data_IF_681011342512
#
_entry.id   IF_681011342512
#
_cell.length_a   1.000
_cell.length_b   1.000
_cell.length_c   1.000
_cell.angle_alpha   90.00
_cell.angle_beta   90.00
_cell.angle_gamma   90.00
#
_symmetry.space_group_name_H-M   'P 1'
#
loop_
_entity.id
_entity.type
_entity.pdbx_description
1 polymer ?
#
# COMPACT_ATOMS: atom_id res chain seq x y z
N UNK A 1 2.88 8.41 -18.40
CA UNK A 1 2.39 9.84 -19.08
C UNK A 1 1.98 9.56 -20.75
N UNK A 2 3.40 9.71 -21.41
CA UNK A 2 2.62 9.69 -22.85
C UNK A 2 1.95 8.49 -23.65
N UNK A 3 1.80 7.42 -22.94
CA UNK A 3 1.36 6.03 -23.57
C UNK A 3 -0.03 6.41 -23.91
N UNK A 4 -1.22 7.34 -22.79
CA UNK A 4 -2.24 7.48 -22.43
C UNK A 4 -2.81 8.79 -23.18
N UNK A 5 -1.62 9.67 -23.53
CA UNK A 5 -1.86 10.32 -24.94
C UNK A 5 -2.38 10.38 -25.74
N UNK A 6 -1.53 8.87 -26.03
CA UNK A 6 -1.70 8.76 -27.99
C UNK A 6 -3.17 8.14 -27.93
N UNK A 7 -3.44 7.07 -27.15
CA UNK A 7 -4.75 6.49 -27.07
C UNK A 7 -5.93 7.33 -27.24
N UNK A 8 -7.36 6.41 -27.68
CA UNK A 8 -8.46 7.08 -27.40
C UNK A 8 -8.91 7.29 -26.50
N UNK A 9 -9.93 7.40 -25.90
CA UNK A 9 -10.11 7.92 -24.70
C UNK A 9 -11.15 6.20 -23.88
N UNK A 10 -11.62 5.63 -24.69
CA UNK A 10 -12.13 4.15 -24.89
C UNK A 10 -11.09 3.44 -24.17
N UNK A 11 -9.93 3.01 -25.06
CA UNK A 11 -8.90 1.88 -24.85
C UNK A 11 -7.83 2.49 -23.56
N UNK A 12 -8.06 4.25 -23.39
CA UNK A 12 -7.05 4.87 -22.17
C UNK A 12 -8.42 4.38 -20.69
N UNK A 13 -9.42 3.89 -20.72
CA UNK A 13 -10.43 3.94 -19.42
C UNK A 13 -9.81 2.23 -19.58
N UNK A 14 -9.90 0.95 -20.78
CA UNK A 14 -9.79 -0.29 -20.43
C UNK A 14 -8.65 -0.67 -20.01
N UNK A 15 -7.73 0.49 -20.33
CA UNK A 15 -6.26 0.47 -19.43
C UNK A 15 -6.09 0.67 -18.31
N UNK A 16 -6.70 1.73 -17.73
CA UNK A 16 -6.87 2.04 -16.36
C UNK A 16 -8.19 1.21 -15.31
N UNK A 17 -9.09 0.33 -15.83
CA UNK A 17 -9.43 -0.86 -15.46
C UNK A 17 -8.71 -2.02 -15.09
N UNK A 18 -7.62 -2.27 -15.37
CA UNK A 18 -6.48 -3.21 -15.45
C UNK A 18 -5.23 -3.18 -14.59
N UNK A 19 -5.20 -1.74 -13.78
CA UNK A 19 -4.59 -0.83 -13.14
C UNK A 19 -4.72 -0.99 -11.60
N UNK A 20 -3.67 -1.04 -11.06
CA UNK A 20 -3.92 -0.98 -9.16
C UNK A 20 -5.01 0.25 -9.35
N UNK A 21 -5.70 0.17 -8.38
CA UNK A 21 -6.78 1.49 -7.73
C UNK A 21 -6.13 3.03 -7.67
N UNK A 22 -4.96 3.01 -7.03
CA UNK A 22 -3.98 4.10 -6.54
C UNK A 22 -3.34 4.61 -8.07
N UNK A 23 -2.75 3.69 -8.77
CA UNK A 23 -1.79 3.91 -9.79
C UNK A 23 -2.79 4.74 -10.81
N UNK A 24 -4.01 3.69 -10.95
CA UNK A 24 -4.95 4.50 -12.04
C UNK A 24 -5.69 6.23 -11.38
N UNK A 25 -5.18 6.14 -10.20
CA UNK A 25 -5.66 7.49 -9.41
C UNK A 25 -4.58 8.61 -9.63
N UNK A 26 -3.30 7.90 -9.61
CA UNK A 26 -2.07 8.99 -9.99
C UNK A 26 -2.12 9.40 -11.25
N UNK A 27 -2.79 8.30 -12.38
CA UNK A 27 -2.23 8.45 -13.92
C UNK A 27 -3.40 9.78 -14.09
N UNK A 28 -4.98 9.98 -13.99
CA UNK A 28 -6.09 10.75 -13.70
C UNK A 28 -5.67 12.09 -13.17
N UNK A 29 -5.13 12.11 -11.35
CA UNK A 29 -4.68 13.62 -11.02
C UNK A 29 -3.89 14.34 -11.63
N UNK A 30 -2.96 13.70 -12.72
CA UNK A 30 -1.88 14.54 -13.86
C UNK A 30 -2.57 14.82 -14.91
N UNK A 31 -4.10 14.34 -15.09
CA UNK A 31 -4.49 14.55 -16.65
C UNK A 31 -5.35 16.22 -16.79
N UNK A 32 -5.75 16.70 -17.35
CA UNK A 32 -6.80 18.42 -17.39
C UNK A 32 -7.97 17.57 -16.85
N UNK A 33 -8.34 17.96 -15.44
CA UNK A 33 -9.90 17.49 -15.38
C UNK A 33 -11.31 17.23 -15.97
N UNK A 34 -11.13 17.83 -16.95
CA UNK A 34 -12.09 17.42 -18.04
C UNK A 34 -12.12 16.29 -18.66
N UNK A 35 -10.54 15.83 -18.77
CA UNK A 35 -10.14 14.57 -19.49
C UNK A 35 -10.26 13.43 -18.56
N UNK A 36 -9.64 13.74 -17.12
CA UNK A 36 -9.80 13.19 -16.04
C UNK A 36 -11.31 12.17 -15.88
N UNK A 37 -12.24 13.26 -16.04
CA UNK A 37 -14.02 12.67 -15.61
C UNK A 37 -14.32 12.12 -16.81
N UNK A 38 -13.76 12.43 -18.06
CA UNK A 38 -14.41 11.71 -19.17
C UNK A 38 -14.01 10.01 -18.95
N UNK A 39 -12.56 9.83 -18.86
CA UNK A 39 -12.09 8.20 -18.45
C UNK A 39 -12.94 7.94 -17.36
N UNK A 40 -13.34 8.55 -16.32
CA UNK A 40 -13.79 7.66 -15.22
C UNK A 40 -15.02 7.50 -15.39
N UNK A 41 -16.05 8.27 -16.13
CA UNK A 41 -17.29 7.91 -17.11
C UNK A 41 -17.26 6.66 -17.96
N UNK A 42 -16.20 6.46 -18.65
CA UNK A 42 -15.83 5.13 -19.21
C UNK A 42 -15.24 4.16 -18.60
N UNK A 43 -14.63 3.84 -17.76
CA UNK A 43 -14.23 2.84 -16.83
C UNK A 43 -15.83 2.33 -16.43
N UNK A 44 -15.11 1.01 -15.99
CA UNK A 44 -16.48 -0.42 -15.36
C UNK A 44 -16.45 0.89 -13.76
N UNK A 45 -17.57 0.67 -13.55
CA UNK A 45 -18.49 1.28 -12.55
C UNK A 45 -17.99 1.30 -11.20
N UNK A 46 -17.17 0.41 -10.94
CA UNK A 46 -16.63 -0.43 -9.47
C UNK A 46 -15.38 0.18 -9.62
N UNK A 47 -14.87 0.04 -10.66
CA UNK A 47 -12.82 0.49 -10.79
C UNK A 47 -13.41 1.81 -10.70
N UNK A 48 -14.09 2.69 -10.99
CA UNK A 48 -14.01 4.01 -11.37
C UNK A 48 -14.56 4.74 -9.70
N UNK A 49 -15.55 4.04 -9.37
CA UNK A 49 -15.71 4.33 -7.72
C UNK A 49 -14.88 4.36 -6.60
N UNK A 50 -13.56 3.68 -7.10
CA UNK A 50 -12.67 3.14 -6.34
C UNK A 50 -11.46 4.08 -6.16
N UNK A 51 -11.04 5.00 -7.58
CA UNK A 51 -10.40 5.29 -8.30
C UNK A 51 -11.21 7.36 -7.86
N UNK A 52 -12.14 7.55 -7.61
CA UNK A 52 -12.58 8.32 -6.64
C UNK A 52 -12.77 8.81 -5.56
N UNK A 53 -12.56 7.85 -4.83
CA UNK A 53 -12.99 7.65 -3.61
C UNK A 53 -11.27 8.13 -3.08
N UNK A 54 -10.04 7.44 -4.29
CA UNK A 54 -8.90 7.70 -3.57
C UNK A 54 -8.06 9.06 -4.14
N UNK A 55 -9.15 9.77 -5.45
CA UNK A 55 -9.08 10.92 -5.62
C UNK A 55 -9.33 12.23 -4.70
N UNK A 56 -10.43 11.47 -3.71
CA UNK A 56 -11.05 12.87 -2.49
C UNK A 56 -9.89 13.12 -1.45
N UNK A 57 -8.65 12.29 -1.47
CA UNK A 57 -7.68 12.76 -0.28
C UNK A 57 -6.53 13.37 -1.09
N UNK A 58 -5.72 14.13 -0.29
CA UNK A 58 -4.60 14.70 -0.82
C UNK A 58 -3.67 13.79 -1.26
N UNK A 59 -2.87 13.79 -2.39
CA UNK A 59 -1.97 12.82 -2.50
C UNK A 59 -0.58 12.62 -1.87
N UNK A 60 -0.39 13.91 -0.88
CA UNK A 60 0.65 13.79 0.43
C UNK A 60 0.30 13.00 1.51
N UNK A 61 -0.56 11.95 1.89
CA UNK A 61 -1.47 11.54 2.77
C UNK A 61 -1.62 10.27 2.14
N UNK A 62 -1.65 9.15 3.80
CA UNK A 62 -2.15 8.48 3.62
C UNK A 62 -3.28 7.34 2.38
N UNK A 63 -4.31 8.35 2.49
CA UNK A 63 -5.74 8.24 1.75
C UNK A 63 -5.24 8.28 0.07
N UNK A 64 -4.28 9.07 -0.12
CA UNK A 64 -3.71 9.52 -1.67
C UNK A 64 -3.06 8.62 -1.90
N UNK A 65 -1.81 8.09 -0.69
CA UNK A 65 -0.88 6.80 -1.25
C UNK A 65 -1.10 5.39 -1.08
N UNK A 66 -2.93 4.97 -0.52
CA UNK A 66 -3.36 3.60 -0.27
C UNK A 66 -3.78 3.00 -1.09
N UNK A 67 -3.56 1.64 -1.65
CA UNK A 67 -4.66 1.04 -2.36
C UNK A 67 -6.13 0.31 -1.73
N UNK A 68 -7.27 0.48 -2.72
CA UNK A 68 -8.12 -0.20 -1.76
C UNK A 68 -8.74 -1.67 -1.85
N UNK A 69 -7.47 -2.44 -2.33
CA UNK A 69 -7.57 -3.92 -2.71
C UNK A 69 -6.54 -4.61 -2.01
N UNK A 70 -6.35 -4.33 -0.71
CA UNK A 70 -5.47 -5.24 0.46
C UNK A 70 -6.30 -6.93 0.19
N UNK A 71 -5.67 -7.69 0.87
CA UNK A 71 -6.13 -8.74 1.24
C UNK A 71 -7.40 -8.87 2.29
N UNK A 72 -8.54 -9.04 2.20
CA UNK A 72 -9.35 -9.07 3.29
C UNK A 72 -9.77 -10.09 3.85
N UNK A 73 -9.89 -10.72 4.94
CA UNK A 73 -10.48 -12.14 5.77
C UNK A 73 -11.00 -11.81 6.25
N UNK A 74 -12.01 -13.01 7.26
CA UNK A 74 -12.38 -12.86 8.65
C UNK A 74 -11.17 -13.23 9.50
N UNK A 75 -11.90 -13.26 10.93
CA UNK A 75 -10.98 -13.82 11.84
C UNK A 75 -10.94 -15.97 11.88
N UNK A 76 -11.99 -16.28 11.09
CA UNK A 76 -12.35 -17.92 11.52
C UNK A 76 -11.44 -17.78 10.46
N UNK A 77 -11.22 -17.09 9.13
CA UNK A 77 -10.24 -18.15 8.40
C UNK A 77 -9.01 -18.51 8.56
N UNK A 78 -8.71 -19.74 8.00
CA UNK A 78 -7.80 -21.19 8.26
C UNK A 78 -6.64 -20.13 7.46
N UNK A 79 -5.12 -20.69 8.07
CA UNK A 79 -3.81 -20.42 7.38
C UNK A 79 -3.79 -20.98 6.16
N UNK A 80 -4.96 -21.77 5.88
CA UNK A 80 -4.46 -22.62 4.93
C UNK A 80 -5.20 -21.98 3.36
N UNK A 81 -6.24 -20.85 4.12
CA UNK A 81 -7.71 -20.26 3.19
C UNK A 81 -6.23 -18.90 2.83
N UNK A 82 -6.11 -18.45 3.77
CA UNK A 82 -5.25 -17.22 3.75
C UNK A 82 -3.69 -17.51 3.06
N UNK A 83 -3.10 -18.78 2.99
CA UNK A 83 -1.81 -19.00 2.18
C UNK A 83 -2.66 -19.23 0.53
N UNK A 84 -3.98 -19.66 0.34
CA UNK A 84 -4.30 -19.75 -0.78
C UNK A 84 -4.22 -18.20 -1.71
N UNK A 85 -5.23 -17.71 -1.05
CA UNK A 85 -5.23 -16.40 -1.38
C UNK A 85 -3.98 -15.48 -1.64
N UNK A 86 -2.98 -14.98 -0.91
CA UNK A 86 -1.22 -15.17 -1.38
C UNK A 86 -0.71 -15.61 -2.49
N UNK A 87 -1.35 -16.85 -2.70
CA UNK A 87 -0.65 -17.60 -4.11
C UNK A 87 -1.28 -17.10 -5.67
N UNK A 88 -2.20 -16.34 -5.18
CA UNK A 88 -2.67 -15.71 -6.72
C UNK A 88 -1.86 -15.14 -7.24
N UNK A 89 -1.00 -15.06 -8.70
CA UNK A 89 -0.07 -14.95 -9.26
C UNK A 89 -0.33 -13.21 -9.72
N UNK A 90 -1.39 -12.71 -9.42
CA UNK A 90 -1.60 -11.50 -10.03
C UNK A 90 -1.80 -10.47 -8.72
N UNK A 91 -0.97 -10.82 -7.91
CA UNK A 91 -1.02 -10.06 -6.73
C UNK A 91 0.19 -9.42 -6.76
N UNK A 92 0.52 -8.04 -6.02
CA UNK A 92 1.70 -7.28 -6.13
C UNK A 92 2.44 -7.84 -4.89
N UNK A 93 3.61 -8.19 -5.00
CA UNK A 93 4.03 -8.92 -3.37
C UNK A 93 3.96 -7.71 -2.81
N UNK A 94 4.18 -6.72 -2.69
CA UNK A 94 3.88 -6.04 -0.81
C UNK A 94 2.73 -6.11 -0.53
N UNK A 95 1.53 -6.44 -1.07
CA UNK A 95 -0.03 -6.98 -0.82
C UNK A 95 0.19 -8.14 -0.30
N UNK A 96 0.47 -8.99 -1.15
CA UNK A 96 0.95 -10.44 -0.59
C UNK A 96 1.88 -9.93 0.51
N UNK A 97 2.53 -9.60 1.52
CA UNK A 97 3.48 -9.69 2.46
C UNK A 97 2.18 -9.68 3.76
N UNK A 98 0.94 -9.31 3.85
CA UNK A 98 0.33 -9.49 4.93
C UNK A 98 -1.37 -9.57 4.14
N UNK A 99 -2.04 -9.98 5.20
CA UNK A 99 -3.37 -9.99 5.24
C UNK A 99 -4.05 -9.62 6.33
N UNK A 100 -4.90 -8.37 5.87
CA UNK A 100 -5.83 -7.91 6.36
C UNK A 100 -7.14 -8.44 7.40
N UNK A 101 -7.86 -8.59 8.62
CA UNK A 101 -8.37 -9.30 9.27
C UNK A 101 -9.65 -8.52 9.72
N UNK A 102 -10.74 -8.36 9.09
CA UNK A 102 -11.72 -7.48 9.71
C UNK A 102 -13.57 -8.28 10.16
N UNK A 103 -14.07 -7.70 10.53
CA UNK A 103 -15.39 -7.73 10.58
C UNK A 103 -16.24 -7.42 9.26
N UNK A 104 -17.44 -8.63 9.09
CA UNK A 104 -18.34 -8.13 7.79
C UNK A 104 -18.64 -6.64 7.38
N UNK A 105 -18.66 -6.01 6.45
CA UNK A 105 -18.96 -6.18 5.20
C UNK A 105 -16.91 -6.42 5.47
N UNK A 106 -16.97 -7.36 4.01
CA UNK A 106 -15.21 -7.72 3.49
C UNK A 106 -14.92 -6.74 2.45
N UNK A 107 -15.31 -5.84 2.24
CA UNK A 107 -14.94 -5.13 0.83
C UNK A 107 -14.97 -3.72 1.50
N UNK A 108 -13.99 -2.65 1.20
CA UNK A 108 -13.42 -1.35 1.78
C UNK A 108 -14.86 -0.47 1.70
N UNK A 109 -14.91 0.39 2.09
CA UNK A 109 -14.90 0.47 3.33
C UNK A 109 -15.51 -0.77 4.39
N UNK A 110 -14.39 -1.66 4.99
CA UNK A 110 -14.89 -2.90 5.48
C UNK A 110 -15.59 -2.96 7.05
N UNK A 111 -16.16 -3.99 7.66
CA UNK A 111 -16.48 -3.88 8.80
C UNK A 111 -15.00 -3.05 10.01
N UNK A 112 -15.39 -3.21 11.15
CA UNK A 112 -14.49 -3.06 11.86
C UNK A 112 -12.99 -3.86 11.80
N UNK A 113 -12.23 -3.30 11.41
CA UNK A 113 -10.25 -3.76 11.91
C UNK A 113 -10.31 -4.68 12.87
N UNK A 114 -9.57 -5.70 12.94
CA UNK A 114 -9.06 -6.37 13.69
C UNK A 114 -7.12 -6.31 13.87
N UNK A 115 -7.12 -6.64 13.09
CA UNK A 115 -5.59 -6.31 12.61
C UNK A 115 -4.13 -6.92 11.74
N UNK A 116 -3.46 -7.18 11.55
CA UNK A 116 -3.20 -7.88 10.63
C UNK A 116 -2.05 -9.04 10.87
N UNK A 117 -2.37 -9.97 9.52
CA UNK A 117 -1.48 -11.20 9.99
C UNK A 117 -0.33 -11.48 8.59
N UNK A 118 1.06 -11.65 8.98
CA UNK A 118 1.97 -11.74 7.94
C UNK A 118 2.05 -12.72 7.30
N UNK A 119 2.01 -13.34 6.73
CA UNK A 119 2.47 -14.29 5.77
C UNK A 119 3.50 -15.09 6.04
N UNK A 120 4.88 -14.64 6.57
CA UNK A 120 5.68 -15.23 7.36
C UNK A 120 5.40 -16.22 8.45
N UNK A 121 4.89 -15.60 9.51
CA UNK A 121 3.98 -15.80 10.76
C UNK A 121 2.93 -17.11 9.82
N UNK A 122 2.07 -16.98 9.23
CA UNK A 122 1.54 -18.04 8.70
C UNK A 122 2.15 -19.02 8.17
N UNK A 123 3.21 -19.42 8.04
CA UNK A 123 4.15 -20.32 7.52
C UNK A 123 4.77 -21.52 8.57
N UNK A 124 4.48 -20.60 9.72
CA UNK A 124 4.80 -21.30 11.56
C UNK A 124 4.05 -21.82 11.82
N UNK A 125 2.41 -21.84 11.52
CA UNK A 125 1.39 -22.34 12.25
C UNK A 125 1.04 -23.27 11.33
N UNK A 126 0.13 -24.34 11.69
CA UNK A 126 -0.44 -25.38 11.18
C UNK A 126 -1.77 -25.01 10.20
N UNK A 127 -1.91 -25.76 9.11
CA UNK A 127 -3.12 -24.74 8.40
C UNK A 127 -4.22 -24.60 8.51
N UNK A 128 -4.52 -25.16 10.06
CA UNK A 128 -5.98 -25.33 10.18
C UNK A 128 -6.42 -24.39 11.09
N UNK A 129 -5.46 -23.11 12.08
CA UNK A 129 -5.35 -22.13 12.46
C UNK A 129 -5.83 -21.27 12.37
N UNK A 130 -6.56 -20.39 12.89
CA UNK A 130 -7.65 -19.10 12.47
C UNK A 130 -6.47 -18.47 12.17
N UNK A 131 -6.78 -17.15 11.62
CA UNK A 131 -5.96 -16.39 11.64
C UNK A 131 -5.94 -14.85 12.66
N UNK A 132 -7.02 -15.44 12.79
CA UNK A 132 -7.98 -14.59 14.42
C UNK A 132 -6.84 -14.24 15.67
N UNK A 133 -6.30 -15.86 15.52
CA UNK A 133 -5.36 -16.21 16.69
C UNK A 133 -3.81 -15.90 16.28
N UNK A 134 -3.36 -15.39 15.41
CA UNK A 134 -2.25 -14.62 14.77
C UNK A 134 -2.39 -13.57 14.45
N UNK A 135 -2.97 -12.57 15.03
CA UNK A 135 -3.05 -11.21 14.72
C UNK A 135 -1.57 -10.73 15.25
N UNK A 136 -1.07 -9.64 14.71
CA UNK A 136 0.21 -8.98 15.08
C UNK A 136 -0.59 -7.40 15.37
N UNK A 137 -0.76 -7.20 16.75
CA UNK A 137 -0.90 -6.09 17.33
C UNK A 137 0.15 -5.28 17.62
N UNK A 138 0.93 -5.21 16.93
CA UNK A 138 2.03 -4.64 17.41
C UNK A 138 2.57 -3.23 16.34
N UNK A 139 1.43 -4.03 15.02
CA UNK A 139 0.82 -2.48 13.69
C UNK A 139 -0.50 -2.12 14.56
N UNK A 140 0.09 -0.65 14.47
CA UNK A 140 -1.28 0.44 14.48
C UNK A 140 -1.41 1.22 13.09
N UNK A 141 -2.85 1.12 12.68
CA UNK A 141 -3.46 1.54 11.75
C UNK A 141 -3.36 3.30 11.62
N UNK A 142 -3.10 3.67 10.74
CA UNK A 142 -2.96 4.63 10.52
C UNK A 142 -4.60 5.27 10.05
N UNK A 143 -4.70 7.12 10.16
CA UNK A 143 -5.78 7.60 9.25
C UNK A 143 -5.88 7.86 8.09
N UNK A 144 -6.41 8.04 7.19
CA UNK A 144 -6.29 8.64 5.61
C UNK A 144 -5.77 9.79 5.46
N UNK A 145 -5.53 11.17 6.66
CA UNK A 145 -5.32 12.31 6.70
C UNK A 145 -3.89 12.53 7.53
N UNK A 146 -3.05 10.59 7.16
CA UNK A 146 -2.04 10.84 8.10
C UNK A 146 -0.97 11.28 7.18
N UNK A 147 0.13 12.12 7.64
CA UNK A 147 1.15 12.45 5.84
C UNK A 147 2.14 11.51 5.44
N UNK A 148 2.39 11.55 4.20
CA UNK A 148 3.27 10.51 3.67
C UNK A 148 4.52 10.74 4.48
N UNK A 149 5.05 11.55 5.16
CA UNK A 149 6.02 11.58 5.35
C UNK A 149 6.33 10.53 7.12
N UNK A 150 4.90 10.55 7.64
CA UNK A 150 4.82 10.16 8.77
C UNK A 150 4.66 8.04 8.58
N UNK A 151 3.81 8.30 7.79
CA UNK A 151 3.36 6.98 6.57
C UNK A 151 4.90 6.12 6.36
N UNK A 152 6.16 6.73 5.57
CA UNK A 152 7.51 6.62 5.72
C UNK A 152 7.69 6.18 6.58
N UNK A 153 7.63 7.27 7.93
CA UNK A 153 8.76 6.79 9.25
C UNK A 153 8.22 5.67 9.68
N UNK A 154 6.73 4.99 10.02
CA UNK A 154 6.42 4.03 10.76
C UNK A 154 6.66 2.99 9.78
N UNK A 155 6.50 2.73 8.30
CA UNK A 155 7.10 1.68 7.51
C UNK A 155 8.57 1.33 8.11
N UNK A 156 9.49 2.31 8.14
CA UNK A 156 10.86 1.98 8.20
C UNK A 156 11.09 2.03 9.44
N UNK A 157 10.42 2.35 10.85
CA UNK A 157 10.77 2.02 11.95
C UNK A 157 10.47 1.24 12.75
N UNK A 158 9.58 0.23 12.03
CA UNK A 158 8.89 -1.19 12.53
C UNK A 158 9.00 -2.38 11.37
N UNK A 159 9.81 -1.90 10.30
CA UNK A 159 10.09 -3.05 9.38
C UNK A 159 8.82 -3.41 8.44
N UNK A 160 8.12 -2.81 8.02
CA UNK A 160 7.10 -2.59 7.40
C UNK A 160 7.17 -2.98 6.40
N UNK A 161 6.10 -3.44 5.36
CA UNK A 161 6.02 -3.72 4.08
C UNK A 161 4.16 -3.22 3.10
N UNK A 162 3.59 -3.18 4.14
CA UNK A 162 2.42 -2.20 4.34
C UNK A 162 1.70 -2.12 5.95
N UNK A 163 0.69 -0.97 5.48
CA UNK A 163 0.65 -0.15 6.47
C UNK A 163 -1.03 -0.38 6.51
N UNK A 164 -2.02 -0.38 7.13
CA UNK A 164 -3.45 -0.52 7.08
C UNK A 164 -3.97 0.86 7.62
N UNK A 165 -4.61 1.32 6.65
CA UNK A 165 -5.41 2.92 6.85
C UNK A 165 -6.92 2.60 7.36
N UNK A 166 -7.43 3.44 8.12
CA UNK A 166 -9.16 3.14 8.89
C UNK A 166 -9.38 4.29 9.04
N UNK A 167 -10.70 4.61 9.02
CA UNK A 167 -11.30 5.62 8.95
C UNK A 167 -11.44 5.82 10.63
N UNK A 168 -12.47 7.13 10.70
CA UNK A 168 -12.42 7.29 12.35
C UNK A 168 -13.17 6.01 13.15
N UNK A 169 -13.98 5.53 12.17
CA UNK A 169 -15.24 4.20 12.65
C UNK A 169 -14.00 3.06 12.72
N UNK A 170 -12.68 2.90 12.86
CA UNK A 170 -11.94 2.05 12.72
C UNK A 170 -11.95 0.92 11.65
N UNK A 171 -13.33 1.53 10.64
CA UNK A 171 -13.31 0.58 9.53
C UNK A 171 -12.03 0.42 8.50
N UNK A 172 -11.44 -0.53 8.14
CA UNK A 172 -10.13 -0.82 6.86
C UNK A 172 -11.10 0.01 5.85
N UNK A 173 -9.87 0.98 5.31
CA UNK A 173 -10.43 1.73 3.95
C UNK A 173 -9.34 1.41 2.74
N UNK A 174 -7.91 0.90 3.13
CA UNK A 174 -6.89 0.44 2.50
C UNK A 174 -6.21 0.53 3.32
N UNK A 175 -5.02 -0.15 2.08
CA UNK A 175 -3.11 -0.06 2.45
C UNK A 175 -2.44 0.60 2.01
N UNK A 176 -1.48 1.07 2.51
CA UNK A 176 -0.38 1.89 2.18
C UNK A 176 1.17 0.92 2.27
N UNK A 177 1.39 0.87 0.39
CA UNK A 177 2.68 -0.27 0.81
C UNK A 177 4.02 0.61 0.32
N UNK A 178 4.69 -0.49 0.67
CA UNK A 178 6.56 0.31 1.12
C UNK A 178 6.67 0.97 -0.79
N UNK A 179 6.55 0.22 -1.64
CA UNK A 179 6.36 0.88 -2.98
C UNK A 179 5.82 1.89 -3.50
N UNK A 180 4.22 1.95 -3.14
CA UNK A 180 4.05 3.43 -3.28
C UNK A 180 4.74 4.53 -2.78
N UNK A 181 5.00 4.39 -1.14
CA UNK A 181 5.18 5.22 -0.82
C UNK A 181 7.33 5.75 -0.89
N UNK A 182 7.82 4.57 -1.71
CA UNK A 182 8.66 4.67 -2.53
C UNK A 182 8.56 5.64 -3.62
N UNK A 183 7.81 5.35 -4.56
CA UNK A 183 7.73 6.16 -5.80
C UNK A 183 7.23 7.66 -5.42
N UNK A 184 6.59 7.85 -4.05
CA UNK A 184 6.00 9.40 -3.88
C UNK A 184 7.18 9.87 -3.61
N UNK A 185 8.12 9.41 -3.06
CA UNK A 185 10.01 9.84 -2.30
C UNK A 185 10.90 10.20 -3.47
N UNK A 186 10.75 8.85 -4.49
CA UNK A 186 11.91 9.15 -5.98
C UNK A 186 11.35 10.35 -6.38
N UNK A 187 12.41 10.93 -7.63
CA UNK A 187 12.13 11.82 -8.53
C UNK A 187 11.22 11.27 -9.77
N UNK A 188 10.17 11.60 -9.88
CA UNK A 188 9.17 11.37 -11.23
C UNK A 188 9.65 10.89 -12.43
N UNK A 189 11.08 10.77 -12.51
CA UNK A 189 11.75 10.52 -13.54
C UNK A 189 12.90 9.41 -12.94
N UNK A 190 12.08 8.85 -12.17
CA UNK A 190 13.74 7.61 -11.62
C UNK A 190 13.35 6.26 -12.38
N UNK A 191 11.97 6.16 -12.60
CA UNK A 191 11.68 4.71 -13.69
C UNK A 191 12.22 4.77 -14.87
N UNK A 192 12.65 6.25 -16.03
CA UNK A 192 13.11 6.55 -17.10
C UNK A 192 14.20 6.85 -17.57
N UNK A 193 14.92 7.11 -15.55
CA UNK A 193 16.52 7.34 -15.85
C UNK A 193 17.31 6.14 -16.69
N UNK A 194 17.96 6.27 -17.64
CA UNK A 194 18.90 5.07 -18.09
C UNK A 194 19.33 4.23 -17.49
N UNK A 195 19.35 3.35 -17.99
CA UNK A 195 19.91 2.40 -17.28
C UNK A 195 21.71 1.89 -17.01
N UNK A 196 21.72 3.55 -17.45
CA UNK A 196 23.24 3.86 -17.47
C UNK A 196 23.76 4.70 -16.73
N UNK A 197 23.09 4.52 -15.63
CA UNK A 197 23.35 5.62 -14.75
C UNK A 197 23.98 5.18 -13.46
N UNK A 198 25.45 5.45 -13.67
CA UNK A 198 25.93 4.54 -12.33
C UNK A 198 25.01 4.09 -10.69
N UNK A 199 25.41 2.84 -10.64
CA UNK A 199 25.34 2.57 -9.35
C UNK A 199 24.81 3.33 -8.53
N UNK A 200 23.41 3.84 -7.71
CA UNK A 200 23.52 4.69 -6.69
C UNK A 200 24.85 4.31 -5.40
N UNK A 201 26.08 5.03 -5.53
CA UNK A 201 26.47 4.58 -4.62
C UNK A 201 25.80 4.84 -2.85
N UNK A 202 26.06 3.43 -2.11
CA UNK A 202 25.54 3.38 -0.65
C UNK A 202 25.93 4.74 0.17
N UNK A 203 25.41 5.36 0.46
CA UNK A 203 24.76 6.24 1.52
C UNK A 203 25.68 5.79 3.04
N UNK A 204 27.12 6.28 3.03
CA UNK A 204 28.15 5.97 4.20
C UNK A 204 27.69 6.17 5.52
N UNK A 205 26.60 5.19 6.06
CA UNK A 205 26.21 5.52 7.26
C UNK A 205 27.58 5.84 8.47
N UNK A 206 27.47 7.18 8.25
CA UNK A 206 28.20 7.60 9.33
C UNK A 206 28.51 6.71 10.63
N UNK A 207 29.36 5.96 11.13
CA UNK A 207 29.24 5.49 12.30
C UNK A 207 30.14 6.30 13.02
N UNK A 208 29.34 7.43 14.15
CA UNK A 208 30.33 7.90 14.94
C UNK A 208 30.63 7.41 16.36
N UNK A 209 31.95 7.06 16.18
CA UNK A 209 32.57 5.91 17.15
C UNK A 209 32.20 6.60 18.44
N UNK A 210 31.61 5.42 19.08
CA UNK A 210 31.23 6.07 20.35
C UNK A 210 32.72 6.37 21.62
N UNK A 211 32.45 7.63 21.66
CA UNK A 211 33.51 8.14 22.47
C UNK A 211 33.50 6.71 24.05
N UNK A 212 34.72 6.10 24.23
CA UNK A 212 34.84 5.22 25.30
C UNK A 212 35.61 6.77 26.19
N UNK A 213 34.81 7.05 27.16
CA UNK A 213 34.98 7.49 28.62
C UNK A 213 36.42 6.09 29.53
N UNK A 214 37.32 6.64 29.03
CA UNK A 214 38.46 6.41 30.15
C UNK A 214 37.88 6.73 32.09
N UNK A 215 37.51 5.81 32.38
CA UNK A 215 38.25 5.92 34.18
C UNK A 215 39.55 5.82 34.26
N UNK A 216 40.19 6.42 34.59
CA UNK A 216 41.44 6.75 35.50
C UNK A 216 40.77 6.62 36.33
N UNK A 217 41.16 5.24 37.08
CA UNK A 217 41.51 5.41 39.25
C UNK A 217 43.15 5.54 39.18
N UNK A 218 43.53 6.23 40.40
CA UNK A 218 44.53 6.54 40.63
C UNK A 218 45.38 5.00 41.21
#
# INVERSE_FOLDING_TARGET
MQILSQLDDERAADVLDQMEPDDAADLIAQLPALRGEALLDLMEPEEAEDVRFLLSYDADTAGGLMTTEPIIVSADATVAEGLALIRRHELAPAIGAAICVTLPPYEPPTGRFLGMVHFQRMLRYPPHERLGTLLDHSVEPVSPETSAAEVSRRLASYDLVSLPVVDENHRLVGVVTIDDVLDYLLPDDWRSADTDAAPIAPRKRGLTPARRSGHGAP
#
